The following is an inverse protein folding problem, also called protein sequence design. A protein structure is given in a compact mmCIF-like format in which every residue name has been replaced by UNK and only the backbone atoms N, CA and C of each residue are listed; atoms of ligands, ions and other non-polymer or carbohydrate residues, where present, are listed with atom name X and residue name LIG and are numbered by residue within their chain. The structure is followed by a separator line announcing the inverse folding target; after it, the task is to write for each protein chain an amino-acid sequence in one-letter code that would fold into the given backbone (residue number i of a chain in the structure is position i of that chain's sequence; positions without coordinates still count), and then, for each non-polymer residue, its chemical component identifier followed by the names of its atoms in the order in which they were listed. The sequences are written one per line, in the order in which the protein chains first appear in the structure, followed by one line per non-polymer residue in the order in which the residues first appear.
data_IF_294439079204
#
_entry.id   IF_294439079204
#
_cell.length_a   1.000
_cell.length_b   1.000
_cell.length_c   1.000
_cell.angle_alpha   90.00
_cell.angle_beta   90.00
_cell.angle_gamma   90.00
#
_symmetry.space_group_name_H-M   'P 1'
#
loop_
_entity.id
_entity.type
_entity.pdbx_description
1 polymer ?
#
# COMPACT_ATOMS: atom_id res chain seq x y z
N UNK A 1 41.38 -19.83 -1.07
CA UNK A 1 40.50 -18.59 -0.83
C UNK A 1 39.63 -18.15 -1.31
N UNK A 2 38.78 -18.24 -0.95
CA UNK A 2 37.26 -17.63 -1.38
C UNK A 2 37.49 -16.22 -1.69
N UNK A 3 37.48 -15.10 -2.62
CA UNK A 3 37.06 -14.11 -2.80
C UNK A 3 36.05 -13.53 -4.27
N UNK A 4 35.09 -12.85 -3.43
CA UNK A 4 34.05 -12.54 -4.16
C UNK A 4 33.79 -10.86 -3.94
N UNK A 5 33.40 -10.07 -5.06
CA UNK A 5 32.46 -9.40 -4.58
C UNK A 5 30.56 -9.14 -4.31
N UNK A 6 30.31 -8.78 -3.17
CA UNK A 6 29.34 -8.69 -2.80
C UNK A 6 28.53 -6.91 -2.58
N UNK A 7 26.96 -6.88 -3.08
CA UNK A 7 26.26 -6.03 -3.36
C UNK A 7 26.25 -4.95 -1.90
N UNK A 8 26.97 -4.12 -1.65
CA UNK A 8 26.49 -3.01 -0.42
C UNK A 8 24.73 -2.94 -0.33
N UNK A 9 24.03 -2.82 1.29
CA UNK A 9 22.14 -2.44 1.10
C UNK A 9 22.63 -1.06 0.80
N UNK A 10 23.39 -0.09 1.00
CA UNK A 10 23.14 1.34 1.01
C UNK A 10 23.94 1.77 -0.43
N UNK A 11 24.44 0.63 -1.39
CA UNK A 11 25.16 1.30 -2.93
C UNK A 11 26.70 1.34 -2.50
N UNK A 12 27.19 0.74 -3.73
CA UNK A 12 28.36 0.37 -3.41
C UNK A 12 28.74 -1.33 -3.38
N UNK A 13 30.13 -1.46 -3.39
CA UNK A 13 30.24 -2.82 -3.48
C UNK A 13 31.46 -3.40 -2.03
N UNK A 14 31.09 -4.35 -1.29
CA UNK A 14 31.85 -5.33 -0.40
C UNK A 14 32.82 -5.98 -1.11
N UNK A 15 33.57 -6.37 -0.08
CA UNK A 15 34.64 -7.31 -0.57
C UNK A 15 34.57 -8.58 0.53
N UNK A 16 33.83 -9.75 -0.05
CA UNK A 16 33.92 -11.36 0.83
C UNK A 16 34.90 -12.01 0.77
N UNK A 17 36.01 -12.00 1.65
CA UNK A 17 36.94 -13.46 1.74
C UNK A 17 36.84 -13.75 2.94
N UNK A 18 36.81 -15.12 3.17
CA UNK A 18 36.35 -16.15 3.47
C UNK A 18 35.14 -16.12 5.02
N UNK A 19 34.18 -15.52 4.08
CA UNK A 19 33.14 -14.95 4.64
C UNK A 19 33.36 -13.76 5.64
N UNK A 20 34.26 -13.44 5.77
CA UNK A 20 34.87 -12.02 6.34
C UNK A 20 34.43 -10.41 5.49
N UNK A 21 33.64 -10.03 5.78
CA UNK A 21 32.74 -8.63 5.14
C UNK A 21 33.89 -7.06 4.84
N UNK A 22 34.45 -6.95 3.99
CA UNK A 22 35.11 -5.82 4.19
C UNK A 22 34.48 -4.22 2.79
N UNK A 23 34.40 -3.28 3.52
CA UNK A 23 34.10 -2.05 2.88
C UNK A 23 35.43 -1.52 2.29
N UNK A 24 35.38 -0.58 0.59
CA UNK A 24 36.11 -0.06 0.45
C UNK A 24 35.76 1.24 0.85
N UNK A 25 37.78 1.44 1.39
CA UNK A 25 38.08 2.79 1.94
C UNK A 25 38.47 3.36 0.47
N UNK A 26 39.37 3.06 -0.22
CA UNK A 26 40.32 3.66 -1.33
C UNK A 26 40.73 2.87 -2.32
N UNK A 27 40.87 3.31 -3.70
CA UNK A 27 41.34 2.87 -4.60
C UNK A 27 42.64 3.91 -5.29
N UNK A 28 43.48 3.24 -5.72
CA UNK A 28 44.79 4.17 -6.55
C UNK A 28 44.99 3.43 -7.67
N UNK A 29 45.90 3.68 -8.53
CA UNK A 29 46.90 3.10 -9.67
C UNK A 29 48.15 2.93 -9.07
N UNK A 30 48.74 2.26 -8.70
CA UNK A 30 50.24 1.94 -8.21
C UNK A 30 51.31 2.03 -9.39
N UNK A 31 52.08 3.27 -9.44
CA UNK A 31 52.91 3.44 -10.07
C UNK A 31 53.84 2.67 -10.62
N UNK A 32 54.09 1.75 -9.51
CA UNK A 32 55.62 0.75 -9.85
C UNK A 32 55.64 -0.29 -10.39
N UNK A 33 53.78 -0.77 -10.77
CA UNK A 33 53.32 -2.10 -11.70
C UNK A 33 52.31 -1.56 -12.61
N UNK A 34 51.62 -0.71 -12.58
CA UNK A 34 50.58 0.33 -13.22
C UNK A 34 49.55 -0.48 -12.46
N UNK A 35 49.41 -1.01 -11.49
CA UNK A 35 47.69 -1.47 -11.42
C UNK A 35 46.91 -1.24 -10.68
N UNK A 36 45.60 -1.22 -10.63
CA UNK A 36 44.72 -0.46 -10.09
C UNK A 36 44.26 -1.48 -8.57
N UNK A 37 44.66 -0.71 -7.28
CA UNK A 37 44.75 -1.53 -6.01
C UNK A 37 43.81 -0.83 -5.34
N UNK A 38 42.93 -1.49 -5.13
CA UNK A 38 41.92 -1.54 -3.86
C UNK A 38 41.97 -1.50 -2.48
N UNK A 39 41.77 -0.58 -1.58
CA UNK A 39 42.17 -0.92 0.18
C UNK A 39 40.85 -1.08 0.46
N UNK A 40 40.90 -2.28 1.35
CA UNK A 40 39.62 -2.66 1.98
C UNK A 40 39.60 -2.75 3.62
N UNK A 41 38.60 -2.18 4.42
CA UNK A 41 38.50 -2.20 5.61
C UNK A 41 37.47 -3.03 6.25
N UNK A 42 37.38 -4.04 7.33
CA UNK A 42 36.33 -4.74 7.90
C UNK A 42 35.39 -4.02 8.32
N UNK A 43 34.05 -4.14 7.77
CA UNK A 43 32.82 -3.73 8.20
C UNK A 43 32.88 -3.41 9.64
N UNK A 44 32.84 -4.46 10.29
CA UNK A 44 32.82 -4.47 11.55
C UNK A 44 33.64 -3.79 13.21
N UNK A 45 34.38 -2.97 11.79
CA UNK A 45 35.81 -1.99 12.16
C UNK A 45 36.83 -2.34 13.17
N UNK A 46 37.17 -3.92 13.14
CA UNK A 46 38.20 -4.04 14.13
C UNK A 46 39.04 -4.15 13.69
N UNK A 47 39.93 -3.27 13.09
CA UNK A 47 40.97 -3.06 12.55
C UNK A 47 41.88 -3.64 11.38
N UNK A 48 41.18 -5.21 11.09
CA UNK A 48 41.63 -5.75 9.89
C UNK A 48 41.38 -4.71 8.57
N UNK A 49 42.59 -4.93 7.54
CA UNK A 49 42.82 -4.34 6.41
C UNK A 49 43.12 -5.17 5.46
N UNK A 50 42.81 -5.05 4.14
CA UNK A 50 42.69 -5.96 3.49
C UNK A 50 43.67 -5.23 1.87
N UNK A 51 44.48 -5.69 0.74
CA UNK A 51 44.33 -4.82 -0.41
C UNK A 51 44.23 -5.64 -1.57
N UNK A 52 43.40 -5.91 -2.33
CA UNK A 52 43.13 -6.58 -3.73
C UNK A 52 43.91 -5.67 -4.98
N UNK A 53 43.62 -6.39 -6.36
CA UNK A 53 44.00 -6.39 -7.48
C UNK A 53 43.28 -6.58 -8.43
N UNK A 54 42.62 -5.57 -8.99
CA UNK A 54 41.04 -5.88 -9.91
C UNK A 54 42.37 -6.40 -11.78
N UNK A 55 41.90 -7.85 -11.39
CA UNK A 55 42.72 -8.68 -12.89
C UNK A 55 41.76 -7.93 -14.09
N UNK A 56 41.87 -8.55 -15.25
CA UNK A 56 41.36 -8.02 -16.89
C UNK A 56 40.04 -9.04 -16.92
N UNK A 57 39.65 -9.57 -15.78
CA UNK A 57 38.04 -9.95 -16.06
C UNK A 57 37.58 -9.64 -14.77
N UNK A 58 37.60 -8.32 -14.25
CA UNK A 58 37.08 -7.17 -13.44
C UNK A 58 37.12 -8.45 -12.36
N UNK A 59 37.65 -9.29 -11.60
CA UNK A 59 37.57 -10.13 -10.60
C UNK A 59 38.90 -9.03 -9.82
N UNK A 60 38.45 -9.47 -8.58
CA UNK A 60 39.41 -9.05 -7.44
C UNK A 60 40.58 -10.36 -6.84
N UNK A 61 41.80 -9.94 -6.98
CA UNK A 61 42.76 -11.07 -6.34
C UNK A 61 43.47 -10.03 -5.46
N UNK A 62 43.80 -10.82 -4.10
CA UNK A 62 44.94 -10.31 -3.07
C UNK A 62 45.97 -10.06 -3.90
N UNK A 63 46.90 -8.51 -3.48
CA UNK A 63 47.97 -7.82 -3.92
C UNK A 63 49.05 -8.53 -3.34
N UNK A 64 49.51 -8.93 -4.13
CA UNK A 64 51.03 -9.37 -3.57
C UNK A 64 51.56 -8.90 -2.01
N UNK A 65 51.08 -8.19 -1.83
CA UNK A 65 52.35 -7.23 -0.55
C UNK A 65 50.62 -7.68 0.31
N UNK A 66 49.70 -8.06 0.55
CA UNK A 66 48.64 -8.33 1.61
C UNK A 66 48.45 -9.73 1.50
N UNK A 67 48.19 -9.97 2.95
CA UNK A 67 47.63 -11.33 3.44
C UNK A 67 46.95 -11.39 4.12
N UNK A 68 45.72 -12.62 4.09
CA UNK A 68 45.07 -12.12 5.26
C UNK A 68 44.93 -13.69 6.05
N UNK A 69 45.02 -13.40 7.01
CA UNK A 69 44.37 -14.07 8.35
C UNK A 69 43.12 -13.78 9.08
N UNK A 70 42.44 -15.22 9.55
CA UNK A 70 41.46 -14.84 10.10
C UNK A 70 41.30 -14.07 11.52
N UNK A 71 42.89 -14.93 12.40
CA UNK A 71 43.28 -14.06 13.37
C UNK A 71 43.58 -12.37 13.59
N UNK A 72 43.65 -11.80 12.40
CA UNK A 72 43.59 -10.45 12.55
C UNK A 72 42.36 -9.91 12.62
N UNK A 73 41.22 -10.66 12.66
CA UNK A 73 39.84 -10.27 12.77
C UNK A 73 39.55 -10.15 14.75
N UNK A 74 39.34 -9.91 15.50
CA UNK A 74 38.49 -9.65 16.83
C UNK A 74 37.40 -10.31 16.65
N UNK A 75 36.52 -11.32 15.71
CA UNK A 75 35.78 -11.29 15.59
C UNK A 75 35.52 -12.91 14.74
N UNK A 76 34.31 -13.81 14.48
CA UNK A 76 34.40 -15.03 13.52
C UNK A 76 34.06 -14.37 12.68
N UNK A 77 34.25 -15.43 11.26
CA UNK A 77 33.78 -14.82 10.43
C UNK A 77 31.55 -15.04 10.24
N UNK A 78 31.15 -14.27 9.46
CA UNK A 78 29.71 -14.31 9.18
C UNK A 78 29.04 -14.39 8.08
N UNK A 79 28.97 -16.10 8.01
CA UNK A 79 28.27 -16.54 6.80
C UNK A 79 26.67 -16.54 6.75
N UNK A 80 26.31 -16.04 7.56
CA UNK A 80 24.41 -16.01 7.93
C UNK A 80 24.51 -14.58 7.64
N UNK A 81 25.07 -13.51 8.20
CA UNK A 81 25.43 -12.19 7.40
C UNK A 81 25.81 -12.01 5.93
N UNK A 82 25.95 -12.61 5.41
CA UNK A 82 26.42 -12.81 3.66
C UNK A 82 25.25 -13.06 3.21
N UNK A 83 24.85 -14.55 3.24
CA UNK A 83 23.38 -14.88 3.18
C UNK A 83 21.96 -13.77 3.17
N UNK A 84 21.54 -13.06 4.11
CA UNK A 84 20.73 -12.14 4.45
C UNK A 84 21.43 -10.69 3.52
N UNK A 85 22.71 -10.46 3.06
CA UNK A 85 22.48 -9.33 2.08
C UNK A 85 22.42 -9.75 0.59
N UNK A 86 22.34 -11.31 0.53
CA UNK A 86 22.43 -11.67 -1.04
C UNK A 86 20.76 -11.58 -1.42
N UNK A 87 20.16 -12.18 -0.13
CA UNK A 87 18.42 -12.09 -0.59
C UNK A 87 17.85 -10.53 -0.09
N UNK A 88 18.36 -9.55 0.42
CA UNK A 88 18.38 -8.30 0.49
C UNK A 88 18.39 -8.09 -0.60
N UNK A 89 19.81 -8.15 -1.39
CA UNK A 89 19.77 -7.72 -2.75
C UNK A 89 19.00 -8.05 -3.84
N UNK A 90 18.59 -9.52 -3.54
CA UNK A 90 17.30 -9.91 -5.15
C UNK A 90 16.28 -9.28 -4.38
N UNK A 91 15.76 -9.06 -3.38
CA UNK A 91 14.64 -8.27 -3.39
C UNK A 91 14.62 -6.80 -3.92
N UNK A 92 15.92 -6.13 -3.46
CA UNK A 92 15.72 -5.19 -4.74
C UNK A 92 15.85 -4.73 -5.68
N UNK A 93 16.68 -5.70 -6.00
CA UNK A 93 15.97 -6.07 -7.92
C UNK A 93 14.66 -6.13 -7.86
N UNK A 94 13.89 -7.17 -7.45
CA UNK A 94 12.71 -7.57 -7.70
C UNK A 94 11.71 -6.62 -7.68
N UNK A 95 12.34 -5.58 -6.18
CA UNK A 95 11.26 -4.33 -6.03
C UNK A 95 11.15 -3.39 -7.19
N UNK A 96 12.44 -3.38 -8.03
CA UNK A 96 12.03 -2.08 -9.22
C UNK A 96 11.74 -2.52 -10.41
N UNK A 97 11.68 -4.08 -10.89
CA UNK A 97 11.40 -4.84 -11.68
C UNK A 97 10.08 -5.23 -11.71
N UNK A 98 9.80 -5.98 -10.63
CA UNK A 98 8.34 -6.11 -10.35
C UNK A 98 7.06 -4.52 -9.72
N UNK A 99 6.55 -4.23 -10.14
CA UNK A 99 6.00 -3.38 -9.97
C UNK A 99 4.34 -3.86 -9.31
N UNK A 100 3.88 -5.15 -9.64
CA UNK A 100 2.28 -5.27 -9.13
C UNK A 100 2.57 -6.28 -7.98
N UNK A 101 3.69 -6.98 -7.91
CA UNK A 101 3.60 -7.78 -6.39
C UNK A 101 4.21 -7.05 -5.63
N UNK A 102 3.27 -7.55 -4.48
CA UNK A 102 3.06 -6.70 -3.07
C UNK A 102 4.07 -6.23 -2.33
N UNK A 103 4.75 -6.12 -1.46
CA UNK A 103 5.94 -6.78 -0.59
C UNK A 103 5.88 -7.73 0.02
N UNK A 104 4.75 -8.24 0.63
CA UNK A 104 4.86 -9.21 1.37
C UNK A 104 5.29 -10.49 0.19
N UNK A 105 4.12 -10.36 -1.19
CA UNK A 105 4.69 -11.52 -2.10
C UNK A 105 6.07 -11.37 -2.33
N UNK A 106 6.79 -10.47 -2.51
CA UNK A 106 8.58 -10.53 -2.64
C UNK A 106 8.86 -10.93 -1.54
N UNK A 107 8.43 -10.48 0.11
CA UNK A 107 9.21 -11.21 0.65
C UNK A 107 9.18 -12.92 1.22
N UNK A 108 7.89 -13.28 0.42
CA UNK A 108 7.75 -14.74 0.86
C UNK A 108 8.20 -15.21 -0.25
N UNK A 109 8.27 -15.00 -1.74
CA UNK A 109 9.09 -15.28 -2.47
C UNK A 109 10.84 -15.50 -2.42
N UNK A 110 11.20 -14.21 -1.65
CA UNK A 110 12.66 -14.37 -1.25
C UNK A 110 13.26 -15.02 -0.01
N UNK A 111 12.13 -15.67 0.63
CA UNK A 111 12.17 -16.80 2.03
C UNK A 111 12.22 -18.18 1.47
N UNK A 112 11.02 -18.56 0.67
CA UNK A 112 10.92 -19.98 -0.11
C UNK A 112 12.15 -20.56 -0.14
N UNK A 113 13.29 -19.76 -0.73
CA UNK A 113 14.12 -20.65 -1.28
C UNK A 113 15.54 -20.64 -0.28
N UNK A 114 15.49 -20.08 1.43
CA UNK A 114 16.22 -20.12 1.79
C UNK A 114 15.80 -20.88 3.20
N UNK A 115 17.19 -21.49 3.88
CA UNK A 115 16.81 -21.85 5.23
C UNK A 115 16.25 -20.88 6.32
N UNK A 116 15.67 -22.21 6.90
CA UNK A 116 15.18 -21.30 8.62
C UNK A 116 15.90 -20.23 9.61
N UNK A 117 17.63 -20.92 9.29
CA UNK A 117 18.22 -20.14 10.08
C UNK A 117 18.19 -18.41 9.45
N UNK A 118 18.32 -18.77 8.14
CA UNK A 118 18.76 -17.51 7.25
C UNK A 118 17.66 -16.69 7.09
N UNK A 119 16.30 -17.32 7.19
CA UNK A 119 15.16 -16.35 7.09
C UNK A 119 15.03 -16.16 8.36
N UNK A 120 15.06 -16.55 9.25
CA UNK A 120 14.50 -15.66 10.83
C UNK A 120 15.72 -14.52 10.65
N UNK A 121 16.95 -14.84 9.70
CA UNK A 121 17.29 -12.91 10.44
C UNK A 121 17.06 -12.03 9.25
N UNK A 122 16.01 -12.30 8.54
CA UNK A 122 15.45 -11.18 7.40
C UNK A 122 14.23 -10.74 8.10
N UNK A 123 13.80 -9.53 8.67
CA UNK A 123 12.75 -9.00 9.10
C UNK A 123 11.82 -8.79 8.12
N UNK A 124 10.36 -9.29 8.17
CA UNK A 124 9.55 -8.39 7.27
C UNK A 124 9.04 -7.25 7.25
N UNK A 125 9.90 -6.43 8.57
CA UNK A 125 9.61 -4.81 8.83
C UNK A 125 10.56 -4.46 7.73
N UNK A 126 11.61 -5.11 8.07
CA UNK A 126 13.20 -4.63 7.17
C UNK A 126 13.14 -4.53 5.77
N UNK A 127 11.93 -5.38 5.45
CA UNK A 127 11.57 -5.54 4.00
C UNK A 127 10.95 -4.80 3.19
N UNK A 128 9.65 -4.99 3.69
CA UNK A 128 9.08 -3.68 3.67
C UNK A 128 9.25 -2.89 3.39
N UNK A 129 9.64 -1.58 4.46
CA UNK A 129 11.02 -0.34 4.49
C UNK A 129 11.63 -0.50 3.39
N UNK A 130 12.55 -1.41 3.17
CA UNK A 130 13.37 -1.90 1.76
C UNK A 130 12.85 -1.65 -0.13
N UNK A 131 11.84 -2.43 0.38
CA UNK A 131 10.63 -2.29 -0.74
C UNK A 131 10.27 -1.04 -1.21
N UNK A 132 9.50 0.05 0.16
CA UNK A 132 9.18 0.93 -0.36
C UNK A 132 10.26 1.92 -1.10
N UNK A 133 11.55 2.21 -0.18
CA UNK A 133 12.29 2.68 -0.54
C UNK A 133 12.83 2.84 -1.73
N UNK A 134 13.39 1.91 -2.73
CA UNK A 134 13.21 1.14 -3.96
C UNK A 134 12.46 1.47 -5.00
N UNK A 135 11.10 1.35 -4.63
CA UNK A 135 9.85 1.98 -5.34
C UNK A 135 9.55 3.68 -5.31
N UNK A 136 9.85 4.33 -4.25
CA UNK A 136 9.90 5.79 -4.37
C UNK A 136 10.60 6.48 -5.25
N UNK A 137 12.49 5.48 -5.71
CA UNK A 137 12.95 6.22 -6.59
C UNK A 137 12.24 5.74 -8.04
N UNK A 138 11.25 5.41 -8.27
CA UNK A 138 10.83 4.76 -9.65
C UNK A 138 9.71 5.92 -10.31
N UNK A 139 9.45 6.55 -11.03
CA UNK A 139 8.58 7.34 -11.25
C UNK A 139 6.85 6.81 -11.36
N UNK A 140 6.83 5.31 -11.61
CA UNK A 140 5.29 5.17 -11.38
C UNK A 140 4.71 5.08 -10.04
N UNK A 141 5.64 5.22 -8.89
CA UNK A 141 4.92 5.58 -7.90
C UNK A 141 5.40 6.64 -6.62
N UNK A 142 5.38 7.90 -8.04
CA UNK A 142 5.22 8.70 -7.37
C UNK A 142 3.86 9.26 -7.28
N UNK A 143 3.55 10.33 -5.90
CA UNK A 143 1.86 10.17 -5.94
C UNK A 143 1.75 10.89 -6.30
N UNK A 144 0.66 10.82 -7.15
CA UNK A 144 -0.05 11.58 -8.49
C UNK A 144 -0.55 12.98 -7.00
N UNK A 145 -0.67 13.74 -8.15
CA UNK A 145 -0.83 14.94 -7.65
C UNK A 145 -2.29 15.79 -8.40
N UNK A 146 -3.08 14.94 -9.30
CA UNK A 146 -4.43 14.95 -9.80
C UNK A 146 -4.88 13.85 -10.11
N UNK A 147 -6.20 13.13 -10.24
CA UNK A 147 -6.91 12.29 -10.53
C UNK A 147 -6.47 12.07 -12.29
N UNK A 148 -5.88 13.00 -13.16
CA UNK A 148 -5.68 12.69 -14.79
C UNK A 148 -4.49 11.93 -14.63
N UNK A 149 -3.18 12.71 -13.64
CA UNK A 149 -2.31 11.77 -13.63
C UNK A 149 -2.07 10.28 -13.17
N UNK A 150 -3.66 9.84 -12.35
CA UNK A 150 -4.00 8.17 -12.13
C UNK A 150 -3.46 7.62 -13.73
N UNK A 151 -2.72 6.78 -14.09
CA UNK A 151 -2.41 6.05 -15.11
C UNK A 151 -2.96 4.66 -14.72
N UNK A 152 -4.39 3.86 -14.92
CA UNK A 152 -4.58 2.76 -14.42
C UNK A 152 -4.52 1.49 -15.39
N UNK A 153 -3.97 0.67 -15.37
CA UNK A 153 -3.70 -0.86 -15.95
C UNK A 153 -5.00 -0.96 -16.23
N UNK A 154 -5.33 -1.69 -17.30
CA UNK A 154 -6.90 -2.34 -17.73
C UNK A 154 -6.82 -3.68 -16.54
N UNK A 155 -5.76 -3.87 -15.90
CA UNK A 155 -6.21 -5.05 -14.88
C UNK A 155 -6.54 -4.09 -13.51
N UNK A 156 -6.61 -3.03 -13.72
CA UNK A 156 -7.02 -2.27 -11.86
C UNK A 156 -8.54 -1.65 -12.16
N UNK A 157 -8.35 -1.85 -13.65
CA UNK A 157 -9.74 -1.01 -13.70
C UNK A 157 -11.27 -2.41 -13.62
N UNK A 158 -10.55 -3.84 -13.45
CA UNK A 158 -11.47 -5.30 -13.69
C UNK A 158 -11.69 -5.77 -12.39
N UNK A 159 -12.35 -6.73 -11.99
CA UNK A 159 -12.36 -7.14 -10.90
C UNK A 159 -11.63 -8.57 -11.14
N UNK A 160 -11.58 -9.82 -10.22
CA UNK A 160 -11.00 -10.89 -10.17
C UNK A 160 -10.91 -12.10 -11.25
N UNK A 161 -12.75 -11.54 -11.55
CA UNK A 161 -13.37 -12.72 -12.93
C UNK A 161 -13.19 -11.81 -14.13
N UNK A 162 -12.58 -10.52 -14.24
CA UNK A 162 -12.02 -9.62 -16.03
C UNK A 162 -13.49 -8.59 -15.72
N UNK A 163 -14.21 -8.62 -15.24
CA UNK A 163 -15.30 -8.03 -15.32
C UNK A 163 -15.14 -6.13 -14.98
N UNK A 164 -15.15 -5.16 -16.27
CA UNK A 164 -16.05 -4.00 -15.70
C UNK A 164 -15.76 -3.24 -14.31
N UNK A 165 -14.76 -2.61 -13.61
CA UNK A 165 -15.47 -2.23 -12.71
C UNK A 165 -15.13 -0.71 -12.18
N UNK A 166 -13.90 -0.27 -12.49
CA UNK A 166 -14.30 1.14 -12.78
C UNK A 166 -14.92 1.92 -13.83
N UNK A 167 -15.92 2.57 -14.30
CA UNK A 167 -16.99 2.44 -15.06
C UNK A 167 -16.83 4.13 -15.47
N UNK A 168 -16.14 5.03 -14.69
CA UNK A 168 -16.15 6.20 -14.46
C UNK A 168 -14.87 6.84 -14.20
N UNK A 169 -14.17 7.65 -14.92
CA UNK A 169 -13.19 8.34 -14.48
C UNK A 169 -13.34 10.05 -15.44
N UNK A 170 -13.44 11.21 -13.87
CA UNK A 170 -12.97 12.15 -14.41
C UNK A 170 -12.17 13.17 -13.34
N UNK A 171 -12.40 14.49 -13.87
CA UNK A 171 -10.86 15.22 -13.09
C UNK A 171 -11.49 15.26 -11.38
N UNK A 172 -12.29 14.77 -11.16
CA UNK A 172 -13.21 15.06 -9.49
C UNK A 172 -13.38 13.56 -9.31
N UNK A 173 -13.41 12.52 -9.51
CA UNK A 173 -13.81 11.25 -9.65
C UNK A 173 -13.29 10.38 -9.98
N UNK A 174 -13.78 9.27 -9.44
CA UNK A 174 -13.44 7.65 -9.49
C UNK A 174 -14.98 6.89 -9.27
N UNK A 175 -15.91 6.40 -10.01
CA UNK A 175 -16.79 5.64 -10.01
C UNK A 175 -16.71 3.53 -10.24
N UNK A 176 -16.72 3.25 -9.19
CA UNK A 176 -16.98 1.67 -9.70
C UNK A 176 -17.90 1.24 -8.73
N UNK A 177 -18.51 0.16 -9.93
CA UNK A 177 -19.13 -0.87 -9.39
C UNK A 177 -19.64 -2.07 -10.72
N UNK A 178 -20.16 -3.01 -10.82
CA UNK A 178 -19.99 -3.83 -12.32
C UNK A 178 -22.04 -3.81 -11.80
N UNK A 179 -22.29 -4.45 -13.54
CA UNK A 179 -23.63 -4.76 -14.08
C UNK A 179 -24.17 -5.55 -12.75
N UNK A 180 -23.56 -6.58 -11.85
CA UNK A 180 -24.27 -7.41 -11.17
C UNK A 180 -24.39 -6.96 -9.38
N UNK A 181 -23.44 -5.86 -9.29
CA UNK A 181 -23.66 -4.86 -7.89
C UNK A 181 -25.24 -3.91 -8.46
N UNK A 182 -24.86 -3.60 -9.48
CA UNK A 182 -26.20 -2.42 -10.07
C UNK A 182 -27.63 -3.30 -9.76
N UNK A 183 -27.42 -4.98 -10.35
CA UNK A 183 -28.48 -5.75 -10.42
C UNK A 183 -29.18 -5.31 -8.60
N UNK A 184 -27.78 -6.08 -7.46
CA UNK A 184 -28.25 -6.08 -6.53
C UNK A 184 -28.37 -4.86 -6.06
N UNK A 185 -28.42 -3.68 -5.96
CA UNK A 185 -28.58 -2.58 -5.82
C UNK A 185 -30.37 -1.82 -6.20
N UNK A 186 -30.55 -2.37 -7.01
CA UNK A 186 -31.89 -2.26 -7.82
C UNK A 186 -32.98 -3.45 -7.37
N UNK A 187 -32.86 -4.07 -6.05
CA UNK A 187 -33.32 -5.28 -5.60
C UNK A 187 -33.05 -5.00 -4.09
N UNK A 188 -32.58 -4.19 -3.64
CA UNK A 188 -32.29 -3.72 -2.31
C UNK A 188 -33.51 -3.00 -2.20
N UNK A 189 -33.86 -3.29 -0.33
CA UNK A 189 -34.81 -2.59 0.12
C UNK A 189 -34.22 -1.55 1.22
N UNK A 190 -33.09 -1.12 1.28
CA UNK A 190 -32.45 -0.45 2.37
C UNK A 190 -31.01 -0.04 2.02
N UNK A 191 -30.33 1.12 1.53
CA UNK A 191 -29.25 1.55 0.90
C UNK A 191 -28.45 2.08 2.48
N UNK A 192 -27.32 1.68 2.67
CA UNK A 192 -26.60 2.52 3.20
C UNK A 192 -25.15 3.20 2.82
N UNK A 193 -25.65 4.37 2.77
CA UNK A 193 -24.10 5.43 2.35
C UNK A 193 -23.58 6.09 2.79
N UNK A 194 -22.12 6.15 3.24
CA UNK A 194 -21.05 7.09 3.74
C UNK A 194 -19.91 7.04 3.31
N UNK A 195 -19.15 7.96 3.85
CA UNK A 195 -17.94 8.49 3.42
C UNK A 195 -16.73 8.33 4.46
N UNK A 196 -16.02 7.22 3.91
CA UNK A 196 -14.57 7.25 4.87
C UNK A 196 -13.42 8.03 4.31
N UNK A 197 -12.62 8.87 5.28
CA UNK A 197 -11.52 9.84 4.87
C UNK A 197 -10.26 8.87 5.24
N UNK A 198 -9.85 7.86 6.01
CA UNK A 198 -9.14 7.10 7.36
C UNK A 198 -8.02 6.57 6.03
N UNK A 199 -8.61 6.21 4.76
CA UNK A 199 -7.95 5.50 3.27
C UNK A 199 -7.47 5.98 2.22
N UNK A 200 -7.87 7.32 2.08
CA UNK A 200 -7.45 7.75 1.02
C UNK A 200 -6.40 8.71 0.76
N UNK A 201 -5.91 8.60 -0.40
CA UNK A 201 -4.87 9.32 -1.70
C UNK A 201 -5.14 10.39 -1.42
N UNK A 202 -3.72 11.70 -1.14
CA UNK A 202 -3.88 13.22 -0.70
C UNK A 202 -4.61 13.67 -1.87
N UNK A 203 -5.05 12.78 -2.99
CA UNK A 203 -6.02 13.83 -4.14
C UNK A 203 -7.08 13.71 -3.99
N UNK A 204 -7.77 12.53 -2.87
CA UNK A 204 -9.35 12.31 -2.37
C UNK A 204 -9.36 12.90 -0.97
N UNK A 205 -10.61 13.47 -1.25
CA UNK A 205 -11.24 13.98 0.07
C UNK A 205 -11.95 13.01 1.03
N UNK A 206 -12.45 12.14 0.26
CA UNK A 206 -13.03 10.94 0.95
C UNK A 206 -13.21 9.36 -0.34
N UNK A 207 -13.40 8.62 0.22
CA UNK A 207 -14.33 7.76 -0.50
C UNK A 207 -15.73 7.55 -0.49
N UNK A 208 -16.71 7.42 -0.68
CA UNK A 208 -18.02 7.55 -0.13
C UNK A 208 -18.48 6.22 -1.06
N UNK A 209 -19.41 5.66 -0.15
CA UNK A 209 -19.93 4.01 -0.28
C UNK A 209 -21.19 3.75 -0.13
N UNK A 210 -21.24 3.18 -1.29
CA UNK A 210 -23.15 2.76 -1.39
C UNK A 210 -23.28 1.24 -0.95
N UNK A 211 -24.17 0.92 0.29
CA UNK A 211 -24.21 -0.64 0.28
C UNK A 211 -25.50 -0.26 0.18
N UNK A 212 -26.17 -1.94 -0.11
CA UNK A 212 -27.19 -2.58 -0.79
C UNK A 212 -27.15 -3.72 0.32
N UNK A 213 -29.02 -4.16 0.78
CA UNK A 213 -29.59 -4.97 1.76
C UNK A 213 -29.15 -6.24 0.38
N UNK A 214 -28.76 -6.89 0.81
CA UNK A 214 -29.44 -8.37 -0.04
C UNK A 214 -29.75 -9.39 1.17
N UNK A 215 -30.74 -10.23 0.85
CA UNK A 215 -30.93 -11.81 1.39
C UNK A 215 -29.85 -12.81 1.20
N UNK A 216 -29.66 -13.51 2.64
CA UNK A 216 -29.21 -14.41 2.55
C UNK A 216 -29.36 -15.50 3.47
N UNK A 217 -30.40 -15.84 2.88
CA UNK A 217 -31.45 -17.36 3.05
C UNK A 217 -32.80 -16.55 3.78
N UNK A 218 -32.69 -16.51 5.15
CA UNK A 218 -33.59 -15.74 5.97
C UNK A 218 -33.21 -14.16 6.76
N UNK A 219 -31.68 -14.17 6.42
CA UNK A 219 -30.68 -13.06 7.12
C UNK A 219 -30.92 -11.98 5.97
N UNK A 220 -30.93 -10.68 6.26
CA UNK A 220 -30.13 -9.85 5.23
C UNK A 220 -28.96 -9.76 6.03
N UNK A 221 -28.15 -8.91 5.22
CA UNK A 221 -27.05 -8.50 4.98
C UNK A 221 -26.61 -7.50 4.12
N UNK A 222 -25.53 -6.37 4.47
CA UNK A 222 -25.17 -5.42 3.93
C UNK A 222 -23.59 -5.87 3.02
N UNK A 223 -23.83 -5.08 1.89
CA UNK A 223 -22.21 -5.08 1.52
C UNK A 223 -21.91 -4.25 0.47
N UNK A 224 -20.98 -3.83 0.02
CA UNK A 224 -20.09 -2.31 -0.53
C UNK A 224 -20.60 -3.05 -2.20
N UNK A 225 -21.67 -2.16 -2.79
CA UNK A 225 -22.01 -2.45 -4.11
C UNK A 225 -21.23 -1.34 -5.15
N UNK A 226 -21.27 0.13 -4.58
CA UNK A 226 -20.72 1.18 -5.40
C UNK A 226 -19.37 1.85 -4.35
N UNK A 227 -18.46 2.62 -5.21
CA UNK A 227 -17.53 3.37 -4.50
C UNK A 227 -17.07 4.63 -5.18
N UNK A 228 -16.96 5.23 -4.69
CA UNK A 228 -16.77 6.30 -5.61
C UNK A 228 -15.74 7.42 -4.58
N UNK A 229 -14.62 7.73 -5.11
CA UNK A 229 -13.55 8.23 -5.11
C UNK A 229 -13.30 9.55 -5.50
N UNK A 230 -13.85 10.59 -4.19
CA UNK A 230 -14.23 12.15 -4.48
C UNK A 230 -12.84 12.93 -3.94
N UNK A 231 -12.23 14.20 -4.84
CA UNK A 231 -11.79 14.84 -4.59
C UNK A 231 -12.44 16.45 -3.25
N UNK A 232 -13.68 15.86 -3.48
CA UNK A 232 -14.55 17.18 -2.36
C UNK A 232 -15.71 16.45 -2.37
N UNK A 233 -16.48 17.26 -1.12
CA UNK A 233 -17.98 16.37 -0.86
C UNK A 233 -19.20 17.95 -0.87
N UNK A 234 -18.96 18.21 -2.08
CA UNK A 234 -19.86 19.37 -2.37
C UNK A 234 -21.35 18.78 -3.11
N UNK A 235 -22.33 19.62 -3.21
CA UNK A 235 -23.45 19.24 -3.45
C UNK A 235 -23.36 18.25 -4.93
N UNK A 236 -22.95 19.27 -5.44
CA UNK A 236 -22.64 18.81 -7.10
C UNK A 236 -21.90 17.82 -7.39
N UNK A 237 -20.99 17.53 -6.65
CA UNK A 237 -19.95 16.40 -7.03
C UNK A 237 -21.26 14.62 -6.20
N UNK A 238 -22.08 14.67 -5.09
CA UNK A 238 -22.61 14.13 -4.80
C UNK A 238 -23.48 13.48 -6.25
N UNK A 239 -24.18 14.58 -6.56
CA UNK A 239 -25.16 14.56 -7.44
C UNK A 239 -24.51 14.13 -8.78
N UNK A 240 -22.97 14.33 -9.22
CA UNK A 240 -22.86 14.00 -10.35
C UNK A 240 -22.63 12.14 -9.90
N UNK A 241 -22.11 12.26 -8.62
CA UNK A 241 -21.70 10.33 -8.40
C UNK A 241 -23.18 9.76 -8.76
N UNK A 242 -24.22 10.26 -8.61
CA UNK A 242 -26.09 9.68 -8.57
C UNK A 242 -25.89 9.64 -9.85
N UNK A 243 -26.13 10.60 -10.62
CA UNK A 243 -26.19 10.74 -12.01
C UNK A 243 -25.78 9.84 -12.76
N UNK A 244 -24.36 9.53 -12.75
CA UNK A 244 -22.95 8.99 -12.99
C UNK A 244 -23.75 7.33 -13.06
N UNK A 245 -23.91 6.50 -11.92
CA UNK A 245 -24.73 5.88 -11.17
C UNK A 245 -25.66 5.50 -11.77
N UNK A 246 -26.35 6.40 -11.92
CA UNK A 246 -27.75 5.88 -12.67
C UNK A 246 -28.05 5.81 -14.26
N UNK A 247 -26.87 6.91 -14.94
CA UNK A 247 -27.06 6.56 -16.10
C UNK A 247 -26.24 5.18 -16.75
N UNK A 248 -25.37 4.87 -15.82
CA UNK A 248 -24.71 3.40 -16.08
C UNK A 248 -25.95 2.32 -15.96
N UNK A 249 -26.74 2.52 -14.69
CA UNK A 249 -27.88 1.71 -14.48
C UNK A 249 -28.87 1.30 -15.97
N UNK A 250 -29.25 2.75 -15.96
CA UNK A 250 -30.09 2.87 -17.22
C UNK A 250 -29.43 2.17 -18.51
N UNK A 251 -27.78 2.17 -19.06
CA UNK A 251 -27.51 1.42 -20.09
C UNK A 251 -27.29 0.20 -20.17
N UNK A 252 -27.59 -0.36 -18.92
CA UNK A 252 -27.87 -1.73 -18.65
C UNK A 252 -28.88 -2.46 -18.34
N UNK A 253 -30.19 -1.61 -18.47
CA UNK A 253 -31.49 -1.89 -18.46
C UNK A 253 -32.20 -2.54 -16.86
N UNK A 254 -31.14 -1.19 -16.14
CA UNK A 254 -31.07 -2.05 -14.62
C UNK A 254 -32.13 -0.41 -14.11
N UNK A 255 -33.16 -0.45 -13.38
CA UNK A 255 -33.64 0.96 -12.96
C UNK A 255 -33.71 0.29 -11.44
N UNK A 256 -32.71 1.99 -10.61
CA UNK A 256 -32.48 2.21 -9.63
C UNK A 256 -33.18 3.10 -9.02
N UNK A 257 -33.80 3.90 -9.88
CA UNK A 257 -35.17 4.47 -9.33
C UNK A 257 -36.65 4.92 -8.84
N UNK A 258 -36.64 3.51 -9.38
CA UNK A 258 -38.42 2.87 -9.43
C UNK A 258 -38.49 2.35 -8.31
N UNK A 259 -37.67 2.46 -7.10
CA UNK A 259 -38.15 1.60 -5.93
C UNK A 259 -38.98 2.17 -5.33
N UNK A 260 -40.53 2.16 -5.02
CA UNK A 260 -41.42 2.34 -4.23
C UNK A 260 -41.10 2.34 -3.07
N UNK A 261 -40.28 1.20 -2.27
CA UNK A 261 -39.94 0.70 -0.95
C UNK A 261 -38.59 0.62 -0.75
N UNK A 262 -37.88 1.86 -0.76
CA UNK A 262 -36.76 1.88 -0.96
C UNK A 262 -36.40 3.13 0.14
N UNK A 263 -35.56 2.40 1.20
CA UNK A 263 -34.78 3.30 2.67
C UNK A 263 -34.07 3.96 2.00
N UNK A 264 -33.14 5.00 2.04
CA UNK A 264 -31.56 5.26 1.90
C UNK A 264 -30.87 5.81 3.33
N UNK A 265 -30.67 5.67 4.14
CA UNK A 265 -30.10 6.03 5.02
C UNK A 265 -28.47 6.75 5.21
N UNK A 266 -28.32 7.64 4.96
CA UNK A 266 -26.75 8.57 5.18
C UNK A 266 -26.33 8.73 6.55
N UNK A 267 -25.23 9.27 6.80
CA UNK A 267 -24.85 10.52 8.11
C UNK A 267 -25.65 11.66 7.55
N UNK A 268 -24.97 12.66 8.41
CA UNK A 268 -26.00 13.79 8.60
C UNK A 268 -25.59 15.04 7.49
N UNK A 269 -24.99 14.32 6.02
CA UNK A 269 -23.97 15.24 5.39
C UNK A 269 -25.04 15.94 4.73
N UNK A 270 -25.84 17.03 4.71
CA UNK A 270 -26.61 17.94 3.68
C UNK A 270 -26.52 17.69 2.51
N UNK A 271 -24.95 18.08 1.61
CA UNK A 271 -24.85 17.85 -0.03
C UNK A 271 -25.00 16.63 -0.07
N UNK A 272 -25.04 15.40 0.38
CA UNK A 272 -25.58 14.20 0.01
C UNK A 272 -26.77 13.91 0.19
N UNK A 273 -27.86 14.22 1.46
CA UNK A 273 -28.88 14.49 1.92
C UNK A 273 -29.99 15.11 0.25
N UNK A 274 -28.95 16.00 -0.04
CA UNK A 274 -29.81 17.09 -0.97
C UNK A 274 -30.07 16.18 -2.56
N UNK A 275 -28.62 15.90 -2.33
CA UNK A 275 -28.26 15.00 -4.08
C UNK A 275 -29.05 13.93 -4.11
N UNK A 276 -28.95 12.93 -3.26
CA UNK A 276 -30.09 11.73 -3.04
C UNK A 276 -31.61 12.40 -3.03
N UNK A 277 -31.82 13.04 -2.53
CA UNK A 277 -33.85 13.47 -2.37
C UNK A 277 -33.69 13.61 -3.97
N UNK A 278 -32.90 14.57 -4.59
CA UNK A 278 -32.82 14.80 -5.99
C UNK A 278 -33.25 13.81 -6.80
N UNK A 279 -32.29 13.25 -6.98
CA UNK A 279 -32.04 11.56 -7.75
C UNK A 279 -32.63 10.74 -7.77
N UNK A 280 -33.66 10.26 -6.17
CA UNK A 280 -34.10 9.29 -6.11
C UNK A 280 -35.06 9.70 -5.16
N UNK A 281 -36.04 10.75 -5.47
CA UNK A 281 -37.34 11.31 -5.09
C UNK A 281 -38.47 10.57 -4.66
N UNK A 282 -38.41 8.99 -5.28
CA UNK A 282 -39.40 8.02 -4.10
C UNK A 282 -38.71 7.18 -3.17
N UNK A 283 -37.48 7.29 -2.77
CA UNK A 283 -36.96 6.92 -1.69
C UNK A 283 -37.51 7.61 -0.64
N UNK A 284 -37.37 6.88 0.64
CA UNK A 284 -37.27 7.60 1.78
C UNK A 284 -35.97 7.65 2.40
N UNK A 285 -35.74 9.04 2.79
CA UNK A 285 -34.45 9.07 3.45
C UNK A 285 -34.99 9.49 4.87
N UNK A 286 -33.59 8.67 5.32
CA UNK A 286 -33.08 8.58 7.19
C UNK A 286 -31.99 8.47 7.74
N UNK A 287 -31.69 9.23 8.39
CA UNK A 287 -30.36 9.69 9.11
C UNK A 287 -29.96 8.59 9.63
N UNK A 288 -28.54 8.30 9.83
CA UNK A 288 -27.94 7.02 10.40
C UNK A 288 -28.19 7.41 12.19
N UNK A 289 -28.80 6.43 13.10
CA UNK A 289 -29.07 6.51 14.56
C UNK A 289 -27.65 6.58 14.91
N UNK A 290 -26.86 5.49 14.55
CA UNK A 290 -25.65 5.34 15.22
C UNK A 290 -24.76 6.92 15.18
N UNK A 291 -24.55 7.45 13.92
CA UNK A 291 -23.99 8.45 13.39
C UNK A 291 -24.65 10.04 14.37
N UNK A 292 -25.95 9.76 14.83
CA UNK A 292 -26.75 10.56 15.98
C UNK A 292 -26.28 10.38 17.10
N UNK A 293 -26.27 9.08 17.68
CA UNK A 293 -25.95 8.90 18.97
C UNK A 293 -24.07 9.28 19.17
N UNK A 294 -23.16 8.91 17.85
CA UNK A 294 -22.14 9.64 18.38
C UNK A 294 -21.96 11.38 18.30
N UNK A 295 -22.54 12.01 17.67
CA UNK A 295 -22.94 13.17 17.91
C UNK A 295 -23.22 13.81 19.07
N UNK A 296 -24.46 13.43 19.72
CA UNK A 296 -25.17 13.89 20.87
C UNK A 296 -24.07 13.63 21.92
N UNK A 297 -23.11 12.25 21.66
CA UNK A 297 -21.96 12.06 23.19
C UNK A 297 -20.83 12.72 22.77
N UNK A 298 -20.30 13.27 21.65
CA UNK A 298 -19.62 14.37 21.48
C UNK A 298 -19.74 15.72 22.23
N UNK A 299 -21.05 16.23 21.77
CA UNK A 299 -21.96 17.33 22.70
C UNK A 299 -21.80 17.30 24.41
N UNK A 300 -22.07 15.68 24.60
CA UNK A 300 -22.19 15.77 26.24
C UNK A 300 -20.82 15.86 26.77
N UNK A 301 -19.40 15.36 26.04
CA UNK A 301 -18.15 15.04 26.48
C UNK A 301 -18.05 16.76 26.69
N UNK A 302 -17.86 17.73 25.41
CA UNK A 302 -17.71 19.00 25.43
C UNK A 302 -18.21 19.83 26.20
N UNK A 303 -19.29 19.67 27.10
CA UNK A 303 -20.06 20.08 28.38
C UNK A 303 -19.50 19.95 29.24
N UNK A 304 -19.10 18.75 29.48
CA UNK A 304 -18.40 18.15 30.61
C UNK A 304 -19.26 17.38 31.54
N UNK A 305 -20.13 16.45 30.87
CA UNK A 305 -21.78 15.97 31.39
C UNK A 305 -21.06 14.37 31.10
N UNK A 306 -19.95 14.07 31.03
CA UNK A 306 -19.77 12.52 30.72
C UNK A 306 -19.69 11.66 31.64
N UNK A 307 -19.36 11.96 32.90
CA UNK A 307 -19.29 11.43 34.24
C UNK A 307 -20.87 11.41 34.78
N UNK A 308 -21.87 12.02 34.24
CA UNK A 308 -23.13 12.08 34.59
C UNK A 308 -23.84 11.21 33.73
N UNK A 309 -23.62 11.13 32.07
CA UNK A 309 -24.37 10.47 31.01
C UNK A 309 -23.48 9.20 31.43
N UNK A 310 -22.31 8.30 31.87
CA UNK A 310 -22.16 7.36 32.11
C UNK A 310 -22.70 6.74 33.49
N UNK A 311 -22.49 7.40 34.69
CA UNK A 311 -23.19 6.79 35.63
C UNK A 311 -24.47 6.78 36.51
N UNK A 312 -25.50 7.90 35.74
CA UNK A 312 -26.76 8.30 35.84
C UNK A 312 -27.62 8.26 34.62
N UNK A 313 -28.52 6.73 35.22
CA UNK A 313 -28.80 5.66 34.20
C UNK A 313 -30.53 6.77 33.37
N UNK A 314 -30.17 7.26 34.72
CA UNK A 314 -31.78 8.79 34.23
C UNK A 314 -31.59 9.60 33.43
N UNK A 315 -30.01 9.77 33.24
CA UNK A 315 -29.66 10.25 32.44
C UNK A 315 -28.84 10.31 30.90
N UNK A 316 -28.97 8.32 30.64
CA UNK A 316 -28.44 7.83 29.99
C UNK A 316 -30.41 7.45 29.00
N UNK A 317 -30.29 8.24 28.08
CA UNK A 317 -31.80 7.83 26.90
C UNK A 317 -31.65 6.61 26.69
N UNK A 318 -30.31 6.09 26.20
CA UNK A 318 -29.35 4.87 25.13
C UNK A 318 -29.30 3.53 25.84
#
# INVERSE_FOLDING_TARGET
MNIDIVPSIHGGILLNINNFIYKKNKDLLRKTDGKHVFYWICVNKCGAKVRTVETNEKKHELDKNSTFFADQHCHAPEPIGLEVRKIKEKIKIHAKSSIEDKPLQIYQKSINDCSTIVASHVSKNSVQQLVKRQRRNVENYKEPKSIDEICLAPTMCQTLKGELFLIKKNENLLLFTTNENCKYLSESICWLADGTFKACPQIFEQMYVIHGSIKRGTNEIFVPLVFAQMNGKSEELYTQVFCLLNEFCIEKNINITQTNDLEIITDFEKAAINSLTENFPRATHSTCFFHLCQSIYRKIQNIGLSTKYTNDPEFNPC
#
